data_IF_389067377205
#
_entry.id   IF_389067377205
#
_cell.length_a   1.000
_cell.length_b   1.000
_cell.length_c   1.000
_cell.angle_alpha   90.00
_cell.angle_beta   90.00
_cell.angle_gamma   90.00
#
_symmetry.space_group_name_H-M   'P 1'
#
loop_
_entity.id
_entity.type
_entity.pdbx_description
1 polymer ?
#
# COMPACT_ATOMS: atom_id res chain seq x y z
N UNK A 1 7.34 -37.90 -1.26
CA UNK A 1 7.52 -38.14 0.19
C UNK A 1 7.88 -39.04 0.93
N UNK A 2 8.52 -39.37 1.99
CA UNK A 2 8.85 -40.46 2.53
C UNK A 2 7.82 -40.20 3.23
N UNK A 3 6.93 -41.77 3.76
CA UNK A 3 6.01 -41.47 5.12
C UNK A 3 6.56 -42.06 6.29
N UNK A 4 7.32 -40.69 7.35
CA UNK A 4 7.61 -41.22 8.21
C UNK A 4 6.69 -41.65 9.41
N UNK A 5 6.09 -42.81 9.49
CA UNK A 5 5.40 -43.48 10.56
C UNK A 5 6.02 -44.28 11.32
N UNK A 6 6.35 -43.77 12.79
CA UNK A 6 6.56 -44.71 13.69
C UNK A 6 7.19 -43.86 14.64
N UNK A 7 6.91 -45.03 15.89
CA UNK A 7 7.84 -44.16 16.89
C UNK A 7 8.75 -43.65 17.49
N UNK A 8 9.30 -42.37 17.40
CA UNK A 8 11.01 -41.95 17.60
C UNK A 8 11.25 -42.12 18.91
N UNK A 9 12.14 -42.73 19.43
CA UNK A 9 13.16 -42.36 20.26
C UNK A 9 14.05 -41.53 20.24
N UNK A 10 14.78 -40.91 21.00
CA UNK A 10 15.83 -39.82 21.67
C UNK A 10 17.38 -40.44 20.39
N UNK A 11 17.30 -41.40 20.71
CA UNK A 11 18.76 -41.78 20.25
C UNK A 11 18.21 -42.05 18.54
N UNK A 12 17.14 -42.65 17.95
CA UNK A 12 16.90 -42.72 16.50
C UNK A 12 16.98 -41.11 16.24
N UNK A 13 16.09 -40.09 16.96
CA UNK A 13 16.39 -39.18 16.36
C UNK A 13 17.54 -38.22 16.02
N UNK A 14 18.68 -38.93 16.84
CA UNK A 14 20.23 -38.18 16.87
C UNK A 14 20.29 -38.74 16.38
N UNK A 15 20.40 -40.26 15.53
CA UNK A 15 21.29 -40.89 14.09
C UNK A 15 20.81 -40.31 13.08
N UNK A 16 19.51 -39.74 12.92
CA UNK A 16 19.19 -39.37 11.85
C UNK A 16 19.17 -37.82 11.38
N UNK A 17 19.82 -37.20 12.15
CA UNK A 17 19.80 -35.55 12.46
C UNK A 17 20.69 -35.64 11.17
N UNK A 18 21.86 -36.62 10.94
CA UNK A 18 22.93 -35.95 9.77
C UNK A 18 22.10 -36.64 7.98
N UNK A 19 21.31 -37.34 8.11
CA UNK A 19 20.33 -37.67 7.52
C UNK A 19 19.22 -37.19 6.86
N UNK A 20 18.54 -36.14 7.44
CA UNK A 20 17.55 -35.38 7.64
C UNK A 20 17.23 -34.83 6.46
N UNK A 21 16.52 -34.71 4.99
CA UNK A 21 16.64 -34.40 3.71
C UNK A 21 15.97 -33.10 3.79
N UNK A 22 15.40 -32.85 4.89
CA UNK A 22 15.20 -31.04 4.99
C UNK A 22 16.34 -30.55 4.24
N UNK A 23 16.47 -29.89 3.67
CA UNK A 23 17.41 -28.82 3.25
C UNK A 23 16.50 -27.65 3.27
N UNK A 24 15.30 -27.43 2.66
CA UNK A 24 14.53 -26.44 2.45
C UNK A 24 13.08 -26.56 3.43
N UNK A 25 13.06 -24.93 3.34
CA UNK A 25 11.84 -24.92 4.44
C UNK A 25 10.70 -24.07 3.51
N UNK A 26 9.10 -24.41 3.06
CA UNK A 26 8.39 -23.52 2.70
C UNK A 26 8.16 -22.58 3.46
N UNK A 27 7.72 -21.49 2.60
CA UNK A 27 7.54 -20.20 3.55
C UNK A 27 6.43 -19.33 3.16
N UNK A 28 5.56 -18.71 3.83
CA UNK A 28 4.79 -17.41 2.72
C UNK A 28 4.89 -16.39 3.55
N UNK A 29 5.34 -15.48 3.03
CA UNK A 29 5.33 -14.07 2.62
C UNK A 29 4.50 -13.09 2.29
N UNK A 30 4.59 -11.87 3.17
CA UNK A 30 3.80 -10.87 2.92
C UNK A 30 4.86 -9.68 3.09
N UNK A 31 5.00 -8.74 1.60
CA UNK A 31 6.02 -7.49 1.74
C UNK A 31 5.09 -6.51 1.18
N UNK A 32 5.02 -5.24 2.47
CA UNK A 32 4.62 -4.28 2.27
C UNK A 32 5.06 -3.14 2.50
N UNK A 33 5.43 -1.99 1.52
CA UNK A 33 5.98 -1.40 1.31
C UNK A 33 5.67 0.05 1.86
N UNK A 34 6.42 1.07 1.97
CA UNK A 34 6.15 2.73 2.40
C UNK A 34 4.60 3.16 1.64
N UNK A 35 3.60 3.69 2.31
CA UNK A 35 2.96 4.16 1.65
C UNK A 35 3.07 5.86 1.27
N UNK A 36 2.69 6.69 0.47
CA UNK A 36 2.70 7.70 -0.27
C UNK A 36 2.15 8.66 0.85
N UNK A 37 2.64 10.05 1.02
CA UNK A 37 1.77 11.00 1.81
C UNK A 37 1.31 11.93 0.99
N UNK A 38 -0.22 12.17 1.86
CA UNK A 38 -0.97 12.67 0.95
C UNK A 38 -0.45 14.62 0.78
N UNK A 39 -1.03 14.66 -0.16
CA UNK A 39 -0.75 16.64 -0.68
C UNK A 39 -1.27 17.54 0.58
N UNK A 40 -1.47 18.56 0.94
CA UNK A 40 -1.19 19.64 1.68
C UNK A 40 -3.00 20.04 2.12
N UNK A 41 -3.79 20.04 0.40
CA UNK A 41 -5.34 20.64 0.46
C UNK A 41 -6.08 19.62 -0.82
N UNK A 42 -5.12 18.36 -1.39
CA UNK A 42 -5.80 17.38 -2.40
C UNK A 42 -5.42 16.26 -2.50
N UNK A 43 -4.86 15.85 -3.05
CA UNK A 43 -4.60 14.32 -3.53
C UNK A 43 -4.69 13.15 -2.03
N UNK A 44 -5.41 12.03 -1.67
CA UNK A 44 -4.72 11.58 -1.19
C UNK A 44 -3.48 10.54 -1.33
N UNK A 45 -2.63 9.74 -0.72
CA UNK A 45 -1.27 9.26 -0.79
C UNK A 45 -1.58 7.77 -1.46
N UNK A 46 -1.24 7.42 -2.04
CA UNK A 46 -1.86 5.65 -2.68
C UNK A 46 -1.03 4.97 -1.55
N UNK A 47 -1.60 3.65 -1.49
CA UNK A 47 -0.78 3.07 -0.82
C UNK A 47 0.62 2.42 -1.13
N UNK A 48 1.37 1.83 -0.16
CA UNK A 48 2.27 0.70 -0.72
C UNK A 48 1.88 -0.23 -1.50
N UNK A 49 3.42 -0.49 -2.62
CA UNK A 49 2.91 -1.80 -2.85
C UNK A 49 2.94 -3.16 -1.84
N UNK A 50 1.91 -4.50 -2.42
CA UNK A 50 1.69 -5.22 -1.84
C UNK A 50 1.83 -6.72 -2.57
N UNK A 51 2.83 -7.43 -1.83
CA UNK A 51 3.39 -8.75 -3.01
C UNK A 51 3.17 -9.79 -1.77
N UNK A 52 2.23 -10.92 -1.96
CA UNK A 52 1.68 -12.23 -0.79
C UNK A 52 2.60 -13.15 -1.82
N UNK A 53 3.45 -14.16 -1.36
CA UNK A 53 3.87 -15.22 -2.15
C UNK A 53 3.90 -16.45 -0.86
N UNK A 54 3.44 -17.50 -1.62
CA UNK A 54 3.36 -19.00 -0.57
C UNK A 54 4.07 -19.46 -1.07
N UNK A 55 4.27 -20.68 -0.53
CA UNK A 55 5.15 -21.99 -0.43
C UNK A 55 6.60 -21.74 -1.29
N UNK A 56 6.89 -20.51 -0.68
CA UNK A 56 8.51 -20.11 -1.66
C UNK A 56 9.47 -21.34 -0.81
N UNK A 57 10.35 -21.84 -1.63
CA UNK A 57 11.00 -22.99 -1.15
C UNK A 57 12.66 -21.75 -0.05
N UNK A 58 12.78 -22.07 1.19
CA UNK A 58 14.03 -21.48 1.00
C UNK A 58 14.81 -22.35 2.01
N UNK A 59 16.04 -22.03 1.26
CA UNK A 59 17.02 -23.24 1.78
C UNK A 59 17.74 -22.86 3.54
N UNK A 60 17.26 -23.89 4.37
CA UNK A 60 17.57 -23.48 6.30
C UNK A 60 19.29 -23.08 5.92
N UNK A 61 19.20 -22.75 7.16
CA UNK A 61 20.51 -21.79 7.60
C UNK A 61 21.13 -20.67 6.41
N UNK A 62 20.56 -20.16 5.70
CA UNK A 62 20.65 -18.98 5.43
C UNK A 62 20.12 -18.04 5.74
N UNK A 63 21.06 -16.97 5.25
CA UNK A 63 20.57 -15.60 5.30
C UNK A 63 20.04 -14.67 4.34
N UNK A 64 18.87 -13.75 4.73
CA UNK A 64 17.70 -13.17 4.10
C UNK A 64 17.65 -11.61 4.25
N UNK A 65 18.39 -10.95 3.50
CA UNK A 65 18.41 -9.50 4.37
C UNK A 65 16.59 -8.79 4.08
N UNK A 66 16.40 -7.77 4.95
CA UNK A 66 15.27 -7.49 4.93
C UNK A 66 15.50 -6.30 5.17
N UNK A 67 14.70 -5.14 4.23
CA UNK A 67 14.33 -3.78 4.18
C UNK A 67 13.17 -3.55 4.40
N UNK A 68 13.45 -2.31 5.21
CA UNK A 68 11.22 -1.95 5.42
C UNK A 68 11.59 -0.09 5.02
N UNK A 69 10.67 0.09 4.18
CA UNK A 69 10.46 1.24 3.44
C UNK A 69 9.75 1.99 4.28
N UNK A 70 10.33 3.50 4.79
CA UNK A 70 9.48 4.71 4.96
C UNK A 70 8.23 5.08 4.78
N UNK A 71 7.18 5.24 5.58
CA UNK A 71 6.38 6.37 4.28
C UNK A 71 7.00 7.63 3.77
N UNK A 72 6.01 8.15 2.93
CA UNK A 72 6.44 9.36 2.22
C UNK A 72 5.89 10.38 3.22
N UNK A 73 6.51 11.48 3.47
CA UNK A 73 5.94 12.86 4.10
C UNK A 73 4.97 13.82 2.81
N UNK A 74 3.92 14.08 3.45
CA UNK A 74 2.73 14.93 3.36
C UNK A 74 3.56 15.80 3.39
N UNK A 75 2.40 16.43 1.95
CA UNK A 75 2.70 17.59 1.80
C UNK A 75 2.86 18.84 2.55
N UNK A 76 3.82 19.80 2.61
CA UNK A 76 3.38 21.01 3.42
C UNK A 76 2.40 21.65 3.16
N UNK A 77 2.33 23.11 3.77
CA UNK A 77 1.17 23.81 4.10
C UNK A 77 1.18 24.52 2.74
N UNK A 78 0.24 24.40 1.86
CA UNK A 78 -0.22 25.44 1.05
C UNK A 78 0.03 24.86 -0.75
N UNK A 79 1.35 24.25 -1.22
CA UNK A 79 1.45 24.63 -2.08
C UNK A 79 2.43 23.21 -2.81
N UNK A 80 2.38 21.92 -1.89
CA UNK A 80 3.51 20.83 -2.24
C UNK A 80 2.61 19.23 -2.24
N UNK A 81 2.91 18.84 -3.00
CA UNK A 81 2.30 17.19 -3.23
C UNK A 81 3.23 16.48 -2.22
N UNK A 82 2.63 15.51 -1.87
CA UNK A 82 3.01 14.60 -1.09
C UNK A 82 4.26 13.61 -1.59
N UNK A 83 5.17 13.34 -0.94
CA UNK A 83 6.33 12.19 -1.69
C UNK A 83 5.57 11.23 -1.64
N UNK A 84 6.52 10.53 -2.80
CA UNK A 84 6.61 8.67 -2.48
C UNK A 84 7.50 8.16 -1.16
N UNK A 85 6.43 7.00 -0.74
CA UNK A 85 6.88 5.96 0.30
C UNK A 85 8.38 5.33 -0.43
N UNK A 86 8.77 4.87 0.51
CA UNK A 86 10.04 4.01 0.23
C UNK A 86 9.72 2.43 0.15
N UNK A 87 10.84 1.81 -0.81
CA UNK A 87 10.26 0.45 -1.13
C UNK A 87 10.96 -0.19 0.41
N UNK A 88 9.79 -1.89 0.48
CA UNK A 88 10.48 -2.26 0.80
C UNK A 88 11.08 -3.58 0.06
N UNK A 89 11.99 -4.35 0.69
CA UNK A 89 12.70 -5.64 -0.16
C UNK A 89 12.40 -6.52 0.44
N UNK A 90 12.45 -7.93 0.28
CA UNK A 90 12.95 -9.27 0.62
C UNK A 90 13.51 -9.95 -0.30
N UNK A 91 14.82 -10.45 0.10
CA UNK A 91 15.33 -11.64 -0.74
C UNK A 91 15.44 -10.40 -2.01
N UNK A 92 14.99 -11.20 -3.07
CA UNK A 92 15.34 -10.34 -4.57
C UNK A 92 13.98 -9.47 -5.03
N UNK A 93 12.80 -9.83 -4.29
CA UNK A 93 11.48 -9.58 -4.18
C UNK A 93 11.46 -8.05 -3.78
N UNK A 94 10.83 -6.84 -4.54
CA UNK A 94 10.94 -5.35 -4.02
C UNK A 94 9.08 -5.05 -4.66
N UNK A 95 8.99 -4.80 -2.93
CA UNK A 95 7.18 -4.10 -3.06
C UNK A 95 7.70 -2.27 -3.06
N UNK A 96 7.20 -1.95 -4.38
CA UNK A 96 7.33 0.33 -4.70
C UNK A 96 6.93 0.67 -3.75
N UNK A 97 7.41 1.72 -3.04
CA UNK A 97 6.66 2.59 -2.51
C UNK A 97 5.45 3.46 -2.83
N UNK A 98 4.23 3.78 -2.64
CA UNK A 98 3.29 4.24 -2.51
C UNK A 98 3.37 5.56 -3.31
N UNK A 99 2.64 6.43 -4.30
CA UNK A 99 2.53 7.50 -4.85
C UNK A 99 2.31 8.46 -4.00
N UNK A 100 2.92 9.62 -3.88
CA UNK A 100 2.40 11.17 -3.19
C UNK A 100 1.25 11.37 -3.54
N UNK A 101 0.45 12.24 -2.79
CA UNK A 101 -1.02 12.96 -3.87
C UNK A 101 -0.67 13.97 -4.17
N UNK A 102 -1.48 14.69 -5.32
CA UNK A 102 -1.38 16.08 -5.96
C UNK A 102 -2.08 16.61 -5.34
N UNK A 103 -1.37 18.33 -5.79
CA UNK A 103 -1.73 19.59 -5.23
C UNK A 103 -2.26 20.30 -6.27
N UNK A 104 -3.14 20.90 -5.93
CA UNK A 104 -3.71 21.77 -7.09
C UNK A 104 -3.92 21.32 -8.57
N UNK A 105 -3.69 21.65 -9.52
CA UNK A 105 -3.88 20.88 -10.83
C UNK A 105 -2.91 20.14 -11.23
N UNK A 106 -1.58 19.82 -10.06
CA UNK A 106 -0.79 18.55 -10.10
C UNK A 106 -0.82 16.86 -10.21
N UNK A 107 -0.75 15.80 -11.25
CA UNK A 107 -0.97 14.80 -11.13
C UNK A 107 -0.86 13.79 -9.37
N UNK A 108 -1.15 13.19 -9.30
CA UNK A 108 -0.75 12.28 -8.44
C UNK A 108 0.71 11.82 -8.72
N UNK A 109 1.43 11.53 -7.69
CA UNK A 109 2.59 10.42 -8.19
C UNK A 109 2.71 8.80 -8.71
N UNK A 110 2.95 8.52 -9.71
CA UNK A 110 3.10 6.63 -9.71
C UNK A 110 3.89 6.32 -8.49
N UNK A 111 3.47 4.96 -8.03
CA UNK A 111 3.67 4.37 -6.88
C UNK A 111 3.27 2.87 -7.06
N UNK A 112 4.13 1.98 -5.76
CA UNK A 112 3.20 0.54 -5.82
C UNK A 112 1.38 0.83 -5.84
N UNK A 113 0.80 1.16 -5.54
CA UNK A 113 -0.59 2.41 -5.52
C UNK A 113 -0.22 3.81 -5.89
N UNK A 114 -1.05 3.88 -6.92
CA UNK A 114 -0.59 5.61 -7.38
C UNK A 114 -1.23 6.55 -6.20
N UNK A 115 -0.59 7.88 -5.75
CA UNK A 115 -1.46 8.96 -5.65
C UNK A 115 -2.73 9.41 -6.08
N UNK A 116 -3.23 10.08 -5.59
CA UNK A 116 -4.78 10.54 -5.83
C UNK A 116 -4.27 11.50 -6.54
N UNK A 117 -5.01 12.39 -7.85
CA UNK A 117 -5.16 13.63 -8.13
C UNK A 117 -5.12 14.66 -7.32
N UNK A 118 -4.34 16.17 -7.81
CA UNK A 118 -4.87 16.98 -7.39
C UNK A 118 -6.22 17.77 -7.63
N UNK A 119 -6.73 18.48 -6.87
CA UNK A 119 -7.76 19.65 -7.47
C UNK A 119 -7.83 20.14 -8.18
N UNK A 120 -8.69 20.68 -9.29
CA UNK A 120 -8.27 21.63 -10.56
C UNK A 120 -8.37 20.40 -11.79
N UNK A 121 -8.93 19.31 -11.66
CA UNK A 121 -8.40 18.25 -12.64
C UNK A 121 -7.29 17.56 -12.52
N UNK A 122 -6.59 17.68 -11.72
CA UNK A 122 -5.61 16.44 -11.40
C UNK A 122 -5.66 14.97 -11.44
N UNK A 123 -4.88 14.51 -12.25
CA UNK A 123 -5.24 12.94 -13.32
C UNK A 123 -4.49 12.32 -11.58
N UNK A 124 -5.05 10.86 -11.63
CA UNK A 124 -4.79 10.11 -10.49
C UNK A 124 -3.23 9.56 -10.92
N UNK A 125 -1.80 9.15 -10.28
CA UNK A 125 -0.92 8.34 -10.43
C UNK A 125 -1.11 6.55 -10.59
N UNK A 126 -0.45 6.35 -11.66
CA UNK A 126 -0.42 4.95 -11.74
C UNK A 126 0.20 4.06 -10.65
N UNK A 127 -0.74 2.83 -10.64
CA UNK A 127 -0.28 1.54 -9.74
C UNK A 127 1.08 0.79 -10.73
N UNK A 128 1.64 -0.18 -9.86
CA UNK A 128 2.54 -0.71 -10.34
C UNK A 128 1.87 -2.13 -10.50
N UNK A 129 1.84 -2.70 -11.50
CA UNK A 129 0.78 -4.11 -11.68
C UNK A 129 1.43 -5.00 -11.00
N UNK A 130 0.40 -5.63 -10.02
CA UNK A 130 0.40 -6.83 -9.49
C UNK A 130 1.15 -6.23 -8.03
N UNK A 131 1.06 -5.06 -7.64
CA UNK A 131 1.21 -4.68 -6.54
C UNK A 131 0.42 -3.51 -5.90
N UNK A 132 -0.31 -3.02 -6.58
CA UNK A 132 -1.59 -2.12 -6.85
C UNK A 132 -1.83 -1.39 -8.16
N UNK A 133 -3.15 -0.65 -7.58
CA UNK A 133 -3.86 0.29 -8.35
C UNK A 133 -3.51 1.78 -8.47
N UNK A 134 -4.21 2.01 -9.46
CA UNK A 134 -3.82 3.68 -9.95
C UNK A 134 -4.83 4.50 -8.61
N UNK A 135 -4.27 5.91 -8.55
CA UNK A 135 -5.03 6.96 -7.80
C UNK A 135 -6.48 7.48 -8.65
N UNK A 136 -7.04 7.90 -7.65
CA UNK A 136 -8.42 8.61 -8.49
C UNK A 136 -7.92 9.42 -9.11
N UNK A 137 -9.41 10.70 -10.05
CA UNK A 137 -8.69 11.93 -10.34
C UNK A 137 -9.49 12.91 -9.79
N UNK A 138 -8.98 14.09 -9.49
CA UNK A 138 -10.02 15.15 -8.88
C UNK A 138 -10.68 15.63 -10.59
N UNK A 139 -12.07 15.84 -10.00
CA UNK A 139 -12.76 16.58 -10.69
C UNK A 139 -13.49 17.46 -10.09
N UNK A 140 -13.26 18.88 -10.84
CA UNK A 140 -14.05 20.28 -10.11
C UNK A 140 -12.59 20.80 -9.32
N UNK A 141 -13.01 22.06 -8.73
CA UNK A 141 -12.08 23.44 -8.31
C UNK A 141 -11.50 23.13 -7.03
N UNK A 142 -12.23 22.26 -6.20
CA UNK A 142 -11.16 21.95 -4.47
C UNK A 142 -11.67 20.69 -3.71
N UNK A 143 -11.95 19.66 -4.73
CA UNK A 143 -11.78 18.27 -4.32
C UNK A 143 -10.55 17.63 -4.85
N UNK A 144 -9.89 16.86 -3.97
CA UNK A 144 -9.03 15.85 -4.63
C UNK A 144 -9.54 14.16 -5.04
N UNK A 145 -8.87 13.67 -5.84
CA UNK A 145 -8.90 12.15 -5.65
C UNK A 145 -8.45 11.25 -4.85
N UNK A 146 -8.68 10.45 -4.51
CA UNK A 146 -8.42 9.58 -3.27
C UNK A 146 -7.04 8.73 -4.05
N UNK A 147 -6.18 8.61 -3.22
CA UNK A 147 -4.99 7.19 -3.13
C UNK A 147 -5.57 5.65 -3.66
N UNK A 148 -4.52 4.97 -4.36
CA UNK A 148 -5.03 4.02 -4.84
C UNK A 148 -4.56 2.79 -3.77
N UNK A 149 -5.35 1.72 -3.57
CA UNK A 149 -5.07 0.30 -2.77
C UNK A 149 -4.34 -0.46 -3.56
N UNK A 150 -3.82 -1.66 -2.55
CA UNK A 150 -3.44 -2.65 -3.38
C UNK A 150 -4.65 -3.48 -3.96
N UNK A 151 -5.87 -3.42 -3.29
CA UNK A 151 -6.86 -4.20 -3.68
C UNK A 151 -7.64 -3.33 -4.91
N UNK A 152 -7.91 -1.86 -4.53
CA UNK A 152 -9.05 -1.23 -5.37
C UNK A 152 -8.23 0.38 -6.11
N UNK A 153 -8.93 0.27 -7.13
CA UNK A 153 -8.79 2.21 -7.54
C UNK A 153 -8.96 3.22 -6.43
N UNK A 154 -8.31 4.00 -6.16
CA UNK A 154 -8.60 5.28 -5.72
C UNK A 154 -9.99 5.54 -6.05
N UNK A 155 -11.00 6.26 -5.01
CA UNK A 155 -12.03 6.75 -6.18
C UNK A 155 -11.63 8.32 -6.29
N UNK A 156 -12.20 8.67 -7.48
CA UNK A 156 -12.35 9.71 -8.44
C UNK A 156 -12.83 10.66 -7.51
N UNK A 157 -13.19 12.01 -7.24
CA UNK A 157 -13.53 13.36 -7.11
C UNK A 157 -14.85 13.50 -7.56
N UNK A 158 -16.08 13.85 -7.15
CA UNK A 158 -17.35 13.96 -7.30
C UNK A 158 -17.19 15.40 -8.50
N UNK A 159 -18.07 15.85 -9.47
CA UNK A 159 -18.30 16.88 -10.03
C UNK A 159 -19.44 17.43 -9.01
N UNK A 160 -18.85 18.87 -8.83
CA UNK A 160 -19.71 20.06 -8.44
C UNK A 160 -19.60 20.06 -6.93
N UNK A 161 -18.16 19.96 -6.49
CA UNK A 161 -18.10 20.27 -5.09
C UNK A 161 -18.50 19.75 -3.79
N UNK A 162 -19.10 17.97 -4.43
CA UNK A 162 -19.73 17.23 -3.44
C UNK A 162 -18.96 16.66 -2.67
N UNK A 163 -18.03 15.60 -2.82
CA UNK A 163 -17.08 14.67 -2.20
C UNK A 163 -15.67 14.34 -2.66
N UNK A 164 -14.80 15.07 -2.00
CA UNK A 164 -13.31 14.05 -2.30
C UNK A 164 -13.27 12.50 -2.26
N UNK A 165 -12.83 12.60 -3.43
CA UNK A 165 -12.06 10.92 -3.71
C UNK A 165 -12.07 10.07 -2.77
N UNK A 166 -12.57 8.85 -2.31
CA UNK A 166 -12.40 7.95 -1.26
C UNK A 166 -10.71 7.04 -1.24
N UNK A 167 -10.24 6.85 -0.35
CA UNK A 167 -9.13 6.06 -0.82
C UNK A 167 -9.32 4.55 -1.32
N UNK A 168 -8.41 3.61 -2.05
CA UNK A 168 -8.86 2.47 -2.58
C UNK A 168 -8.48 1.53 -1.79
N UNK A 169 -9.62 0.08 -1.45
CA UNK A 169 -9.45 -0.43 -0.60
C UNK A 169 -8.07 -1.42 -0.59
N UNK A 170 -7.23 -1.77 0.41
CA UNK A 170 -5.97 -2.93 0.75
C UNK A 170 -6.76 -4.40 -0.01
N UNK A 171 -5.75 -5.15 -0.23
CA UNK A 171 -5.74 -6.48 -0.23
C UNK A 171 -6.10 -7.17 1.03
N UNK A 172 -7.45 -7.72 0.74
CA UNK A 172 -7.63 -9.18 2.15
C UNK A 172 -6.39 -10.58 2.00
N UNK A 173 -5.65 -10.37 3.03
CA UNK A 173 -4.58 -11.67 3.07
C UNK A 173 -4.37 -12.47 4.29
N UNK A 174 -4.98 -13.38 4.24
CA UNK A 174 -5.00 -14.07 5.32
C UNK A 174 -3.69 -15.20 6.06
N UNK A 175 -2.42 -14.81 5.91
CA UNK A 175 -1.22 -15.08 6.15
C UNK A 175 -1.63 -15.28 8.02
N UNK A 176 -2.21 -14.35 8.76
CA UNK A 176 -1.98 -14.64 10.30
C UNK A 176 -3.20 -15.35 10.29
N UNK A 177 -3.58 -15.77 9.61
CA UNK A 177 -4.97 -17.51 10.17
C UNK A 177 -6.29 -17.24 9.62
N UNK A 178 -6.56 -15.41 9.78
CA UNK A 178 -7.75 -14.84 9.22
C UNK A 178 -7.61 -13.74 8.23
N UNK A 179 -8.25 -13.60 7.32
CA UNK A 179 -8.47 -11.95 6.60
C UNK A 179 -8.21 -10.84 7.33
N UNK A 180 -6.82 -9.97 6.72
CA UNK A 180 -6.95 -8.86 6.96
C UNK A 180 -6.32 -8.59 6.39
N UNK A 181 -7.15 -7.12 5.79
CA UNK A 181 -7.15 -6.39 4.58
C UNK A 181 -5.01 -5.12 4.62
N UNK A 182 -4.61 -4.82 3.99
CA UNK A 182 -3.51 -4.29 4.35
C UNK A 182 -3.91 -3.59 2.74
N UNK A 183 -2.43 -2.59 3.28
CA UNK A 183 -2.19 -1.63 1.67
C UNK A 183 -3.40 -0.71 1.23
N UNK A 184 -4.25 0.18 1.96
CA UNK A 184 -5.58 1.00 1.59
C UNK A 184 -5.07 2.09 1.51
N UNK A 185 -5.35 3.03 0.41
CA UNK A 185 -5.03 4.49 -0.04
C UNK A 185 -5.62 5.15 0.58
N UNK A 186 -4.82 6.65 0.41
CA UNK A 186 -5.62 7.63 1.26
C UNK A 186 -6.69 8.36 1.15
N UNK A 187 -7.62 9.11 1.72
CA UNK A 187 -8.93 9.50 0.66
C UNK A 187 -7.99 11.08 0.24
N UNK A 188 -8.57 11.75 -0.47
CA UNK A 188 -8.76 12.73 -0.89
C UNK A 188 -9.36 14.29 -0.21
N UNK A 189 -8.56 15.24 -0.11
CA UNK A 189 -8.77 16.33 1.15
C UNK A 189 -10.30 17.10 -0.27
N UNK A 190 -11.06 17.28 0.34
CA UNK A 190 -12.34 18.32 0.01
C UNK A 190 -12.32 19.28 0.51
N UNK A 191 -13.25 20.55 -0.04
CA UNK A 191 -13.16 21.72 0.20
C UNK A 191 -13.85 21.98 1.68
N UNK A 192 -14.37 23.53 2.46
CA UNK A 192 -14.50 23.87 3.53
C UNK A 192 -16.55 23.72 2.94
N UNK A 193 -16.94 22.84 2.21
CA UNK A 193 -18.43 22.71 2.53
C UNK A 193 -18.45 21.25 2.59
N UNK A 194 -17.36 20.41 1.81
CA UNK A 194 -17.78 18.99 1.55
C UNK A 194 -16.72 18.36 2.78
N UNK A 195 -16.89 16.96 2.79
CA UNK A 195 -16.48 15.81 3.49
C UNK A 195 -15.20 15.31 2.95
N UNK A 196 -14.11 15.54 3.01
CA UNK A 196 -12.51 14.83 2.89
C UNK A 196 -13.01 13.23 2.73
N UNK A 197 -12.58 12.76 1.46
CA UNK A 197 -12.78 11.21 1.21
C UNK A 197 -12.21 10.54 2.49
N UNK A 198 -12.94 9.07 2.60
CA UNK A 198 -12.55 8.00 3.43
C UNK A 198 -11.44 7.43 3.26
N UNK A 199 -10.48 6.81 3.88
CA UNK A 199 -9.37 5.92 3.70
C UNK A 199 -10.15 4.77 3.42
N UNK A 200 -8.88 4.02 2.84
CA UNK A 200 -9.14 2.94 2.10
C UNK A 200 -9.12 1.75 3.13
N UNK A 201 -10.06 0.47 3.36
CA UNK A 201 -9.64 -0.77 4.39
C UNK A 201 -7.96 -1.54 4.15
N UNK A 202 -7.53 -1.40 5.74
CA UNK A 202 -6.29 -1.98 5.68
C UNK A 202 -5.08 -0.55 6.02
N UNK A 203 -5.37 0.46 6.73
CA UNK A 203 -4.82 1.39 6.90
C UNK A 203 -4.57 2.79 6.03
N UNK A 204 -5.35 3.24 5.07
CA UNK A 204 -6.05 4.46 4.84
C UNK A 204 -6.07 5.21 5.58
N UNK A 205 -5.20 6.62 5.66
CA UNK A 205 -6.33 7.56 6.04
C UNK A 205 -6.48 8.32 5.57
N UNK A 206 -7.96 9.12 6.29
CA UNK A 206 -8.70 9.72 5.76
C UNK A 206 -8.45 10.93 5.55
N UNK A 207 -9.33 11.85 4.31
CA UNK A 207 -8.71 13.10 3.80
C UNK A 207 -9.11 13.56 4.69
N UNK A 208 -9.06 15.49 4.84
CA UNK A 208 -9.56 16.26 5.95
C UNK A 208 -10.62 17.22 4.63
N UNK A 209 -11.41 17.72 5.23
CA UNK A 209 -12.29 18.82 5.09
C UNK A 209 -11.49 20.17 5.50
N UNK A 210 -11.44 21.21 4.39
CA UNK A 210 -10.72 22.39 4.72
C UNK A 210 -12.03 23.07 5.38
N UNK A 211 -11.19 23.84 6.59
CA UNK A 211 -11.67 24.96 6.78
C UNK A 211 -11.27 25.87 6.36
N UNK A 212 -12.04 26.76 5.74
CA UNK A 212 -11.53 28.12 5.19
C UNK A 212 -11.21 29.09 6.94
N UNK A 213 -10.08 29.42 7.09
CA UNK A 213 -9.31 30.29 7.95
C UNK A 213 -9.59 31.73 7.47
N UNK A 214 -10.95 31.88 7.50
CA UNK A 214 -10.87 33.76 7.26
C UNK A 214 -10.11 34.29 8.29
#
# INVERSE_FOLDING_TARGET
MPNYQGVWSLSTHYQNVGSWPFTNVDVDYLIVAGGGGGSSKSGGGGAGGLIYSTAQNFLLGTTHAITIGAGGAGGSAGTNSGSNGSNSVFNSETAIGGGGGGVGNQPGLNGGSGGGGGANSGVGGSGTANQGNDGGTANGEDDGGGGGGAGAVGGDASDNNVQAGAGGAGLAVSITGSAVSYAGGGGGAGNDNNGGGAGGAGGGGGGISGTSSS
#
